data_IF_835862825054
#
_entry.id   IF_835862825054
#
_cell.length_a   1.000
_cell.length_b   1.000
_cell.length_c   1.000
_cell.angle_alpha   90.00
_cell.angle_beta   90.00
_cell.angle_gamma   90.00
#
_symmetry.space_group_name_H-M   'P 1'
#
loop_
_entity.id
_entity.type
_entity.pdbx_description
1 polymer ?
#
# COMPACT_ATOMS: atom_id res chain seq x y z
N UNK A 1 20.91 1.72 5.80
CA UNK A 1 21.32 2.30 4.59
C UNK A 1 21.97 1.79 3.33
N UNK A 2 21.12 1.96 2.44
CA UNK A 2 22.47 1.46 1.14
C UNK A 2 23.40 2.76 0.22
N UNK A 3 24.00 2.17 -0.98
CA UNK A 3 24.53 3.06 -1.91
C UNK A 3 23.92 2.17 -2.80
N UNK A 4 23.17 3.28 -3.44
CA UNK A 4 22.39 2.68 -4.93
C UNK A 4 22.71 3.30 -6.46
N UNK A 5 22.32 2.63 -7.59
CA UNK A 5 22.95 3.03 -8.57
C UNK A 5 21.73 2.55 -10.01
N UNK A 6 20.98 3.75 -10.47
CA UNK A 6 19.91 3.05 -11.32
C UNK A 6 20.25 2.62 -12.73
N UNK A 7 20.14 2.45 -13.54
CA UNK A 7 20.69 1.82 -14.74
C UNK A 7 19.39 1.99 -15.57
N UNK A 8 19.15 2.78 -16.30
CA UNK A 8 17.97 3.21 -17.53
C UNK A 8 18.61 2.70 -18.48
N UNK A 9 17.64 2.03 -19.29
CA UNK A 9 18.43 1.51 -20.63
C UNK A 9 16.82 1.44 -21.67
N UNK A 10 17.44 1.13 -23.38
CA UNK A 10 15.82 0.71 -24.12
C UNK A 10 15.42 -0.63 -24.55
N UNK A 11 16.70 -1.57 -23.87
CA UNK A 11 16.77 -2.88 -24.30
C UNK A 11 17.05 -3.82 -22.79
N UNK A 12 15.95 -5.25 -22.51
CA UNK A 12 15.84 -5.48 -21.42
C UNK A 12 16.84 -6.78 -21.72
N UNK A 13 17.25 -7.38 -20.87
CA UNK A 13 18.58 -8.59 -20.99
C UNK A 13 17.92 -10.01 -20.29
N UNK A 14 17.74 -10.60 -20.91
CA UNK A 14 17.71 -12.05 -20.12
C UNK A 14 18.30 -12.48 -19.48
N UNK A 15 18.26 -13.28 -18.37
CA UNK A 15 18.91 -13.33 -16.94
C UNK A 15 20.11 -14.27 -16.94
N UNK A 16 20.05 -14.65 -18.26
CA UNK A 16 21.20 -15.33 -19.00
C UNK A 16 22.46 -14.17 -19.47
N UNK A 17 21.79 -13.70 -19.90
CA UNK A 17 22.78 -12.36 -20.56
C UNK A 17 23.22 -11.37 -19.78
N UNK A 18 22.53 -11.22 -18.86
CA UNK A 18 22.78 -10.27 -16.85
C UNK A 18 24.06 -11.39 -16.22
N UNK A 19 23.80 -12.30 -16.60
CA UNK A 19 24.82 -13.20 -15.75
C UNK A 19 26.52 -13.34 -17.00
N UNK A 20 26.05 -13.28 -17.86
CA UNK A 20 27.13 -12.86 -18.52
C UNK A 20 28.01 -11.32 -18.14
N UNK A 21 27.29 -10.42 -17.97
CA UNK A 21 27.33 -9.22 -17.94
C UNK A 21 27.66 -9.54 -16.60
N UNK A 22 27.81 -9.92 -15.23
CA UNK A 22 27.97 -10.05 -14.16
C UNK A 22 29.70 -10.85 -14.26
N UNK A 23 29.61 -12.17 -15.14
CA UNK A 23 30.98 -12.55 -15.10
C UNK A 23 31.50 -12.28 -15.56
N UNK A 24 31.60 -10.67 -16.34
CA UNK A 24 32.70 -10.68 -16.99
C UNK A 24 33.78 -10.06 -16.09
N UNK A 25 33.29 -9.66 -14.65
CA UNK A 25 34.16 -9.59 -13.82
C UNK A 25 34.63 -10.86 -13.32
N UNK A 26 36.03 -10.81 -13.38
CA UNK A 26 36.82 -12.26 -13.00
C UNK A 26 36.61 -12.58 -11.14
N UNK A 27 36.06 -11.88 -10.42
CA UNK A 27 35.80 -12.01 -9.21
C UNK A 27 34.42 -12.03 -8.46
N UNK A 28 33.32 -11.40 -9.95
CA UNK A 28 31.92 -11.89 -9.38
C UNK A 28 31.06 -12.80 -9.99
N UNK A 29 30.26 -12.93 -9.39
CA UNK A 29 29.28 -14.52 -9.30
C UNK A 29 27.86 -13.87 -8.87
N UNK A 30 26.73 -14.07 -10.12
CA UNK A 30 25.39 -14.05 -9.79
C UNK A 30 24.86 -15.52 -9.10
N UNK A 31 23.61 -14.61 -7.82
CA UNK A 31 22.88 -15.63 -7.31
C UNK A 31 21.68 -15.99 -8.52
N UNK A 32 21.40 -17.19 -8.99
CA UNK A 32 20.11 -16.61 -9.48
C UNK A 32 18.95 -17.69 -8.60
N UNK A 33 18.04 -17.00 -8.55
CA UNK A 33 16.67 -17.87 -7.82
C UNK A 33 16.05 -18.68 -9.40
N UNK A 34 15.93 -19.90 -9.09
CA UNK A 34 15.53 -21.33 -9.92
C UNK A 34 13.76 -21.11 -9.98
N UNK A 35 13.27 -20.22 -9.08
CA UNK A 35 11.85 -20.06 -9.21
C UNK A 35 11.57 -18.68 -9.87
N UNK A 36 11.98 -18.03 -9.66
CA UNK A 36 11.19 -16.36 -10.73
C UNK A 36 12.60 -16.38 -11.75
N UNK A 37 13.51 -17.11 -11.88
CA UNK A 37 15.00 -17.14 -12.93
C UNK A 37 15.25 -15.72 -12.72
N UNK A 38 15.37 -14.95 -11.79
CA UNK A 38 15.61 -13.70 -11.62
C UNK A 38 16.99 -13.93 -10.95
N UNK A 39 17.86 -12.39 -11.17
CA UNK A 39 19.09 -12.57 -9.87
C UNK A 39 18.60 -11.92 -8.79
N UNK A 40 19.06 -12.96 -7.99
CA UNK A 40 19.00 -12.03 -6.44
C UNK A 40 19.63 -11.45 -5.82
N UNK A 41 20.92 -11.53 -6.09
CA UNK A 41 22.33 -10.63 -5.95
C UNK A 41 23.45 -11.23 -6.58
N UNK A 42 24.81 -10.53 -6.63
CA UNK A 42 25.88 -10.55 -7.09
C UNK A 42 27.16 -10.97 -5.52
N UNK A 43 27.67 -11.99 -5.74
CA UNK A 43 29.14 -12.13 -4.64
C UNK A 43 30.23 -11.96 -5.40
N UNK A 44 30.97 -11.28 -4.32
CA UNK A 44 32.65 -11.79 -4.91
C UNK A 44 33.04 -13.01 -4.67
N UNK A 45 33.68 -14.05 -5.22
CA UNK A 45 34.27 -15.09 -5.15
C UNK A 45 35.24 -15.51 -3.73
N UNK A 46 35.45 -14.44 -3.65
CA UNK A 46 36.71 -14.84 -2.92
C UNK A 46 36.85 -13.31 -2.24
N UNK A 47 36.62 -13.40 -0.28
CA UNK A 47 36.16 -14.10 0.06
C UNK A 47 34.53 -14.57 -0.33
N UNK A 48 33.50 -15.24 -0.06
CA UNK A 48 32.34 -15.54 -0.57
C UNK A 48 31.58 -14.77 0.33
N UNK A 49 31.29 -13.08 -0.05
CA UNK A 49 30.34 -12.04 0.94
C UNK A 49 29.65 -11.46 -0.86
N UNK A 50 28.35 -11.03 -0.10
CA UNK A 50 27.62 -10.39 -0.89
C UNK A 50 28.27 -9.09 -1.74
N UNK A 51 28.16 -9.21 -2.91
CA UNK A 51 28.62 -7.70 -3.47
C UNK A 51 27.19 -6.61 -3.53
N UNK A 52 26.52 -6.84 -4.13
CA UNK A 52 25.58 -6.38 -4.30
C UNK A 52 23.83 -6.91 -4.60
N UNK A 53 22.67 -5.86 -4.44
CA UNK A 53 21.92 -7.01 -4.89
C UNK A 53 21.29 -6.00 -6.33
N UNK A 54 20.54 -7.18 -6.94
CA UNK A 54 20.55 -6.32 -8.65
C UNK A 54 18.79 -6.60 -8.77
N UNK A 55 17.71 -5.43 -9.33
CA UNK A 55 16.53 -5.50 -9.15
C UNK A 55 16.10 -5.28 -11.06
N UNK A 56 15.35 -6.20 -11.44
CA UNK A 56 14.83 -5.53 -12.90
C UNK A 56 14.73 -7.00 -13.60
N UNK A 57 14.87 -6.72 -14.60
CA UNK A 57 15.06 -5.61 -15.59
C UNK A 57 13.03 -5.24 -14.86
N UNK A 58 13.19 -4.00 -15.06
CA UNK A 58 11.68 -2.82 -14.07
C UNK A 58 11.66 -2.61 -15.62
N UNK A 59 10.19 -2.81 -16.31
CA UNK A 59 9.77 -2.01 -17.27
C UNK A 59 8.94 -0.31 -16.60
N UNK A 60 9.66 0.72 -17.45
CA UNK A 60 8.88 2.13 -16.96
C UNK A 60 8.27 3.01 -18.00
N UNK A 61 7.94 3.73 -17.81
CA UNK A 61 7.30 4.50 -18.26
C UNK A 61 7.99 5.86 -18.35
N UNK A 62 7.46 6.93 -19.31
CA UNK A 62 8.01 8.32 -19.68
C UNK A 62 8.17 9.34 -18.37
N UNK A 63 6.78 8.89 -17.17
CA UNK A 63 6.55 9.16 -15.87
C UNK A 63 7.34 9.14 -14.99
N UNK A 64 8.35 7.84 -15.21
CA UNK A 64 9.34 6.91 -14.50
C UNK A 64 10.85 7.89 -14.25
N UNK A 65 11.06 8.08 -15.47
CA UNK A 65 12.10 9.06 -15.64
C UNK A 65 12.38 10.02 -14.87
N UNK A 66 13.60 9.91 -14.17
CA UNK A 66 14.20 10.95 -13.45
C UNK A 66 13.88 12.75 -14.03
N UNK A 67 13.38 13.58 -13.25
CA UNK A 67 13.10 14.85 -13.91
C UNK A 67 14.62 15.61 -13.85
N UNK A 68 15.01 15.86 -15.10
CA UNK A 68 15.99 16.81 -15.55
C UNK A 68 17.18 16.01 -15.72
N UNK A 69 17.36 14.67 -16.23
CA UNK A 69 18.15 13.76 -16.86
C UNK A 69 17.64 13.40 -17.93
N UNK A 70 17.66 14.28 -18.97
CA UNK A 70 17.54 14.42 -20.39
C UNK A 70 18.13 12.90 -20.76
N UNK A 71 19.26 12.13 -20.41
CA UNK A 71 20.01 11.62 -20.98
C UNK A 71 19.25 9.88 -20.91
N UNK A 72 18.39 9.47 -20.33
CA UNK A 72 17.78 9.28 -19.84
C UNK A 72 16.15 8.87 -20.81
N UNK A 73 15.85 10.08 -21.30
CA UNK A 73 15.06 10.22 -22.39
C UNK A 73 14.62 8.83 -23.25
N UNK A 74 13.21 8.58 -23.06
CA UNK A 74 12.92 7.29 -23.75
C UNK A 74 13.42 6.19 -23.71
N UNK A 75 13.99 5.66 -22.39
CA UNK A 75 14.49 4.42 -21.47
C UNK A 75 12.98 3.93 -21.14
N UNK A 76 13.01 2.69 -21.47
CA UNK A 76 11.88 1.70 -21.43
C UNK A 76 12.35 0.55 -20.39
N UNK A 77 13.38 0.28 -20.08
CA UNK A 77 13.55 -0.08 -18.57
C UNK A 77 14.64 0.19 -17.44
N UNK A 78 14.29 -0.44 -15.93
CA UNK A 78 15.30 0.31 -14.83
C UNK A 78 15.74 -0.77 -14.52
N UNK A 79 17.31 -0.97 -14.35
CA UNK A 79 17.56 -2.18 -12.77
C UNK A 79 18.43 -1.45 -12.18
N UNK A 80 17.98 -1.52 -10.96
CA UNK A 80 18.16 -0.82 -9.80
C UNK A 80 19.25 -1.66 -8.86
N UNK A 81 20.39 -1.42 -8.43
CA UNK A 81 21.72 -1.84 -8.02
C UNK A 81 22.09 -1.36 -6.46
N UNK A 82 21.96 -2.18 -5.84
CA UNK A 82 21.71 -1.68 -4.50
C UNK A 82 23.12 -2.92 -3.09
N UNK A 83 23.96 -1.67 -3.53
CA UNK A 83 25.19 -1.97 -1.78
C UNK A 83 25.00 -1.32 -0.44
N UNK A 84 23.92 -2.80 0.25
CA UNK A 84 24.37 -2.78 1.59
C UNK A 84 25.80 -2.47 2.68
N UNK A 85 25.04 -1.44 3.57
CA UNK A 85 26.14 -0.72 4.34
C UNK A 85 26.12 -1.69 5.60
N UNK A 86 27.69 -2.11 5.94
CA UNK A 86 27.90 -2.32 7.29
C UNK A 86 27.98 -1.65 8.16
N UNK A 87 26.67 -1.78 9.43
CA UNK A 87 26.35 -1.45 9.87
C UNK A 87 27.11 -1.79 11.73
N UNK A 88 28.11 -0.92 12.05
CA UNK A 88 28.76 -1.31 13.42
C UNK A 88 27.90 -0.76 14.52
N UNK A 89 27.48 -1.20 15.63
CA UNK A 89 27.29 -0.40 16.92
C UNK A 89 28.85 -0.84 17.63
N UNK A 90 28.93 0.71 18.08
CA UNK A 90 30.43 0.08 18.76
C UNK A 90 30.44 1.43 20.23
N UNK A 91 31.46 1.29 21.33
CA UNK A 91 31.38 2.37 22.27
C UNK A 91 31.69 3.63 21.88
N UNK A 92 31.91 3.97 20.98
CA UNK A 92 31.93 5.40 20.40
C UNK A 92 30.55 5.85 19.46
N UNK A 93 29.74 4.95 19.94
CA UNK A 93 28.40 5.67 18.37
C UNK A 93 28.48 4.43 17.55
N UNK A 94 27.18 4.64 16.52
CA UNK A 94 26.60 4.15 15.24
C UNK A 94 27.11 4.47 13.59
N UNK A 95 28.12 3.31 13.68
CA UNK A 95 28.93 3.58 12.27
C UNK A 95 28.44 2.88 11.01
N UNK A 96 27.63 3.47 9.59
CA UNK A 96 27.06 2.96 8.77
C UNK A 96 28.38 3.38 7.53
N UNK A 97 28.58 2.46 7.29
CA UNK A 97 29.94 2.26 5.59
C UNK A 97 29.50 1.54 4.73
N UNK A 98 29.40 1.97 3.60
CA UNK A 98 29.21 0.90 2.63
C UNK A 98 30.87 0.07 2.59
N UNK A 99 31.19 -1.01 2.25
CA UNK A 99 32.35 -1.61 1.42
C UNK A 99 32.51 -0.73 -0.01
N UNK A 100 33.91 -0.44 0.51
CA UNK A 100 34.05 0.55 -1.14
C UNK A 100 34.70 -1.11 -2.29
N UNK A 101 34.38 -1.73 -1.67
CA UNK A 101 34.99 -2.81 -2.67
C UNK A 101 33.87 -3.50 -3.54
N UNK A 102 32.88 -2.91 -2.75
CA UNK A 102 31.46 -3.80 -3.60
C UNK A 102 30.89 -2.69 -3.88
N UNK A 103 31.08 -1.27 -4.05
CA UNK A 103 30.69 -0.02 -4.36
C UNK A 103 31.22 0.11 -5.37
N UNK A 104 32.70 0.09 -5.59
CA UNK A 104 33.41 -0.29 -6.55
C UNK A 104 32.82 -1.12 -8.01
N UNK A 105 32.86 -2.42 -7.19
CA UNK A 105 32.44 -3.40 -8.36
C UNK A 105 31.06 -3.47 -8.49
N UNK A 106 30.05 -2.18 -8.11
CA UNK A 106 28.75 -2.17 -8.28
C UNK A 106 29.13 -0.90 -9.11
N UNK A 107 29.31 0.17 -9.41
CA UNK A 107 29.44 0.86 -10.17
C UNK A 107 30.68 0.33 -11.91
N UNK A 108 31.35 -0.71 -11.26
CA UNK A 108 31.96 -0.97 -12.87
C UNK A 108 30.49 -1.82 -13.25
N UNK A 109 29.92 -2.54 -13.15
CA UNK A 109 28.83 -3.33 -13.42
C UNK A 109 27.94 -2.74 -14.00
N UNK A 110 27.38 -1.50 -13.57
CA UNK A 110 26.18 -0.44 -13.56
C UNK A 110 27.07 0.18 -15.07
N UNK A 111 27.88 0.80 -15.15
CA UNK A 111 28.84 1.35 -16.55
C UNK A 111 28.55 0.08 -17.53
N UNK A 112 28.66 -1.21 -17.49
CA UNK A 112 28.95 -2.34 -18.43
C UNK A 112 27.22 -2.45 -18.49
N UNK A 113 26.49 -2.80 -18.03
CA UNK A 113 24.94 -3.15 -18.08
C UNK A 113 24.42 -1.90 -18.88
N UNK A 114 24.77 -0.93 -18.62
CA UNK A 114 24.43 0.52 -19.43
C UNK A 114 24.78 0.84 -20.98
N UNK A 115 26.15 -0.07 -21.21
CA UNK A 115 26.80 -0.11 -22.32
C UNK A 115 26.35 -1.15 -23.39
N UNK A 116 25.70 -2.09 -22.81
CA UNK A 116 25.21 -3.37 -23.14
C UNK A 116 23.87 -3.21 -23.50
N UNK A 117 23.08 -1.89 -22.81
CA UNK A 117 21.20 -2.03 -23.20
C UNK A 117 21.08 -0.85 -23.73
N UNK A 118 22.37 -0.17 -24.55
CA UNK A 118 22.23 1.35 -24.94
C UNK A 118 21.62 2.12 -23.96
N UNK A 119 21.74 2.29 -22.63
CA UNK A 119 21.71 2.91 -21.72
C UNK A 119 22.45 3.99 -20.85
N UNK A 120 21.79 4.56 -19.79
CA UNK A 120 22.78 5.33 -18.85
C UNK A 120 22.97 4.85 -17.07
N UNK A 121 23.69 5.44 -17.08
CA UNK A 121 24.28 5.41 -15.25
C UNK A 121 23.71 6.21 -14.81
N UNK A 122 22.53 6.44 -13.61
CA UNK A 122 22.13 7.72 -12.81
C UNK A 122 22.70 7.08 -11.07
N UNK A 123 23.36 7.91 -10.68
CA UNK A 123 24.25 7.74 -9.18
C UNK A 123 23.18 8.99 -8.15
N UNK A 124 22.12 8.50 -7.60
CA UNK A 124 20.95 9.44 -7.00
C UNK A 124 22.00 10.42 -5.66
N UNK A 125 23.64 9.61 -5.04
CA UNK A 125 24.19 10.13 -3.88
C UNK A 125 25.00 11.17 -4.70
N UNK A 126 25.28 11.03 -6.43
CA UNK A 126 26.08 12.16 -6.65
C UNK A 126 25.43 13.21 -7.36
N UNK A 127 23.93 12.91 -7.29
CA UNK A 127 23.08 14.35 -7.86
C UNK A 127 22.94 15.26 -6.63
N UNK A 128 23.77 16.22 -6.96
CA UNK A 128 24.36 17.07 -5.85
C UNK A 128 22.69 18.32 -6.21
N UNK A 129 22.38 18.14 -4.83
CA UNK A 129 21.45 18.67 -4.62
C UNK A 129 21.07 19.79 -5.21
N UNK A 130 20.03 20.05 -5.90
CA UNK A 130 19.63 20.94 -6.65
C UNK A 130 19.62 22.21 -5.20
N UNK A 131 19.75 23.40 -5.58
CA UNK A 131 19.00 24.75 -5.02
C UNK A 131 17.69 24.24 -4.92
N UNK A 132 16.81 23.66 -4.12
CA UNK A 132 16.07 24.04 -4.14
C UNK A 132 15.57 25.37 -3.76
N UNK A 133 15.22 25.80 -5.20
CA UNK A 133 14.91 27.18 -5.40
C UNK A 133 13.58 28.02 -4.68
N UNK A 134 13.90 28.47 -3.70
CA UNK A 134 13.00 29.21 -2.43
C UNK A 134 11.82 28.76 -3.08
N UNK A 135 10.76 28.18 -3.25
CA UNK A 135 9.47 28.25 -3.66
C UNK A 135 8.70 28.92 -2.34
N UNK A 136 8.81 30.20 -3.10
CA UNK A 136 7.79 31.19 -2.20
C UNK A 136 6.72 30.48 -1.75
N UNK A 137 6.38 29.95 -0.55
CA UNK A 137 5.51 28.89 -0.23
C UNK A 137 4.37 30.20 -0.15
N UNK A 138 3.69 30.09 -1.48
CA UNK A 138 2.26 30.55 -1.62
C UNK A 138 1.29 29.66 -0.94
N UNK A 139 1.10 29.78 0.29
CA UNK A 139 0.00 28.85 1.18
C UNK A 139 -0.95 28.55 0.48
N UNK A 140 -0.75 27.44 -0.39
CA UNK A 140 -1.89 26.79 -1.20
C UNK A 140 -2.74 26.26 0.14
N UNK A 141 -4.11 26.73 -0.11
CA UNK A 141 -5.00 26.00 0.74
C UNK A 141 -4.28 23.97 1.20
N UNK A 142 -5.06 24.01 2.40
CA UNK A 142 -4.45 22.89 2.85
C UNK A 142 -5.06 22.04 2.12
N UNK A 143 -4.54 20.55 1.10
CA UNK A 143 -5.45 19.55 0.48
C UNK A 143 -6.13 18.83 0.97
N UNK A 144 -7.15 18.53 0.57
CA UNK A 144 -8.01 18.19 1.02
C UNK A 144 -8.33 16.79 0.33
N UNK A 145 -8.35 15.36 1.42
CA UNK A 145 -8.35 14.33 0.91
C UNK A 145 -9.87 13.66 1.08
N UNK A 146 -9.99 12.78 0.59
CA UNK A 146 -11.59 11.84 0.42
C UNK A 146 -10.77 10.27 0.75
N UNK A 147 -11.28 9.78 1.64
CA UNK A 147 -10.79 8.55 2.34
C UNK A 147 -11.88 7.78 2.17
N UNK A 148 -12.04 7.11 1.15
CA UNK A 148 -12.94 4.91 1.43
C UNK A 148 -12.37 4.21 2.07
N UNK A 149 -12.83 3.53 2.77
CA UNK A 149 -12.55 2.35 3.70
C UNK A 149 -13.72 1.32 3.49
N UNK A 150 -13.06 0.03 3.62
CA UNK A 150 -14.28 -1.00 3.07
C UNK A 150 -13.61 -2.17 3.76
N UNK A 151 -14.23 -2.81 4.97
CA UNK A 151 -14.27 -4.02 5.53
C UNK A 151 -14.97 -5.69 5.77
N UNK A 152 -14.25 -6.40 5.23
CA UNK A 152 -15.03 -7.62 5.09
C UNK A 152 -14.37 -8.55 5.79
N UNK A 153 -15.23 -9.69 6.31
CA UNK A 153 -14.72 -10.92 6.72
C UNK A 153 -13.96 -11.73 5.86
N UNK A 154 -13.28 -12.40 6.33
CA UNK A 154 -11.99 -13.79 5.16
C UNK A 154 -12.84 -14.80 5.51
N UNK A 155 -14.08 -14.69 4.41
CA UNK A 155 -14.81 -15.94 4.17
C UNK A 155 -14.51 -17.20 3.13
N UNK A 156 -12.91 -16.34 2.68
CA UNK A 156 -12.37 -17.38 1.84
C UNK A 156 -12.67 -17.16 0.30
N UNK A 157 -13.52 -16.13 0.10
CA UNK A 157 -13.52 -15.69 -1.12
C UNK A 157 -12.44 -14.63 -1.87
N UNK A 158 -12.17 -15.02 -3.08
CA UNK A 158 -10.73 -14.30 -3.74
C UNK A 158 -10.97 -13.04 -4.84
N UNK A 159 -12.26 -12.39 -4.04
CA UNK A 159 -13.30 -11.26 -5.47
C UNK A 159 -12.95 -10.23 -4.97
N UNK A 160 -12.35 -9.70 -3.49
CA UNK A 160 -12.86 -8.71 -3.37
C UNK A 160 -11.89 -7.49 -4.27
N UNK A 161 -10.58 -7.92 -4.64
CA UNK A 161 -10.55 -6.57 -6.03
C UNK A 161 -11.06 -7.05 -7.10
N UNK A 162 -11.93 -7.73 -7.37
CA UNK A 162 -12.86 -7.89 -8.73
C UNK A 162 -13.84 -7.00 -8.11
N UNK A 163 -14.63 -7.45 -6.88
CA UNK A 163 -15.95 -6.51 -6.78
C UNK A 163 -15.41 -5.00 -6.70
N UNK A 164 -14.25 -4.86 -6.24
CA UNK A 164 -13.68 -3.55 -6.41
C UNK A 164 -13.50 -2.60 -7.52
N UNK A 165 -12.73 -3.29 -8.42
CA UNK A 165 -12.37 -2.60 -10.04
C UNK A 165 -13.61 -2.52 -10.77
N UNK A 166 -14.66 -3.83 -10.35
CA UNK A 166 -15.73 -3.46 -11.52
C UNK A 166 -16.84 -2.28 -10.82
N UNK A 167 -16.91 -1.83 -9.56
CA UNK A 167 -18.00 -0.98 -8.92
C UNK A 167 -16.82 0.12 -9.27
N UNK A 168 -15.75 0.55 -9.43
CA UNK A 168 -14.73 1.45 -9.68
C UNK A 168 -15.02 2.19 -10.72
N UNK A 169 -14.95 0.93 -11.97
CA UNK A 169 -15.40 1.67 -13.46
C UNK A 169 -16.96 1.45 -13.06
N UNK A 170 -17.75 1.29 -13.22
CA UNK A 170 -19.04 1.57 -13.05
C UNK A 170 -19.80 2.58 -12.45
N UNK A 171 -19.42 3.09 -11.41
CA UNK A 171 -19.64 3.87 -10.39
C UNK A 171 -18.36 5.49 -10.18
N UNK A 172 -17.66 4.91 -10.38
CA UNK A 172 -16.33 5.74 -9.85
C UNK A 172 -14.88 5.87 -10.62
N UNK A 173 -15.29 6.22 -11.59
CA UNK A 173 -14.07 5.86 -13.07
C UNK A 173 -12.82 6.26 -11.96
N UNK A 174 -12.63 7.61 -11.24
CA UNK A 174 -10.96 7.89 -10.29
C UNK A 174 -10.63 7.16 -9.49
N UNK A 175 -11.35 6.15 -9.15
CA UNK A 175 -11.00 5.06 -8.50
C UNK A 175 -10.32 3.56 -9.06
N UNK A 176 -10.52 4.10 -10.70
CA UNK A 176 -9.82 2.82 -11.36
C UNK A 176 -8.07 3.15 -11.41
N UNK A 177 -7.69 1.48 -11.18
CA UNK A 177 -6.29 1.61 -11.08
C UNK A 177 -5.71 1.77 -12.59
N UNK A 178 -4.81 3.04 -13.18
CA UNK A 178 -4.63 2.41 -14.23
C UNK A 178 -2.79 2.20 -14.24
N UNK A 179 -2.01 2.76 -12.89
CA UNK A 179 -0.92 2.07 -12.85
C UNK A 179 -0.92 1.49 -10.80
N UNK A 180 -0.19 0.27 -11.35
CA UNK A 180 -0.10 -0.74 -10.01
C UNK A 180 0.82 -1.22 -9.71
N UNK A 181 1.29 -1.19 -8.05
CA UNK A 181 2.59 -1.97 -7.95
C UNK A 181 2.41 -1.83 -6.17
N UNK A 182 3.43 -2.86 -5.73
CA UNK A 182 4.03 -3.01 -4.32
C UNK A 182 4.85 -1.86 -3.70
N UNK A 183 5.71 -1.44 -4.75
CA UNK A 183 6.83 -0.37 -4.87
C UNK A 183 6.69 0.22 -6.31
N UNK A 184 7.25 1.56 -5.89
CA UNK A 184 7.36 2.08 -7.59
C UNK A 184 9.09 1.52 -8.26
N UNK A 185 9.11 1.88 -9.65
CA UNK A 185 7.83 1.44 -10.32
C UNK A 185 6.42 1.55 -10.74
N UNK A 186 5.55 0.97 -10.66
CA UNK A 186 4.69 0.38 -10.69
C UNK A 186 4.54 -0.62 -11.96
N UNK A 187 4.63 -1.82 -11.45
CA UNK A 187 4.70 -2.65 -12.98
C UNK A 187 3.61 -3.04 -13.33
N UNK A 188 2.36 -3.19 -12.98
CA UNK A 188 0.86 -3.00 -13.56
C UNK A 188 0.51 -1.93 -14.16
N UNK A 189 -0.22 -2.39 -15.13
CA UNK A 189 -0.84 -0.90 -15.81
C UNK A 189 -2.45 -1.32 -16.33
N UNK A 190 -3.55 -0.98 -16.13
CA UNK A 190 -4.58 -0.93 -16.86
C UNK A 190 -4.65 -0.14 -17.91
N UNK A 191 -5.61 -0.13 -19.16
CA UNK A 191 -5.72 -1.27 -19.95
C UNK A 191 -4.69 -1.85 -20.29
N UNK A 192 -3.29 -1.74 -20.46
CA UNK A 192 -2.33 -2.46 -21.22
C UNK A 192 -2.47 -3.78 -20.75
N UNK A 193 -2.57 -4.47 -19.33
CA UNK A 193 -2.68 -5.56 -19.11
C UNK A 193 -3.82 -6.23 -18.92
N UNK A 194 -4.31 -7.73 -18.57
CA UNK A 194 -5.60 -7.60 -18.54
C UNK A 194 -6.36 -7.46 -17.00
N UNK A 195 -7.28 -7.39 -16.39
CA UNK A 195 -7.81 -7.46 -14.79
C UNK A 195 -7.03 -9.03 -14.37
N UNK A 196 -6.98 -9.98 -14.79
CA UNK A 196 -6.29 -10.91 -14.28
C UNK A 196 -4.71 -10.80 -13.12
N UNK A 197 -4.10 -9.36 -14.27
CA UNK A 197 -2.45 -9.26 -13.83
C UNK A 197 -2.91 -8.36 -12.25
N UNK A 198 -4.04 -7.24 -12.53
CA UNK A 198 -4.49 -6.71 -11.21
C UNK A 198 -4.99 -7.52 -9.98
N UNK A 199 -5.37 -8.61 -10.44
CA UNK A 199 -5.86 -9.63 -9.15
C UNK A 199 -4.59 -10.25 -8.33
N UNK A 200 -3.86 -10.93 -9.53
CA UNK A 200 -2.68 -11.23 -9.18
C UNK A 200 -1.61 -10.48 -8.05
N UNK A 201 -1.25 -9.19 -8.90
CA UNK A 201 -0.33 -8.46 -8.08
C UNK A 201 -1.35 -8.07 -6.47
N UNK A 202 -2.29 -8.02 -6.76
CA UNK A 202 -2.83 -7.80 -5.19
C UNK A 202 -3.21 -9.46 -4.34
N UNK A 203 -2.97 -10.57 -5.30
CA UNK A 203 -3.28 -11.86 -4.53
C UNK A 203 -2.01 -12.22 -4.29
N UNK A 204 -0.82 -11.26 -4.64
CA UNK A 204 0.69 -12.41 -4.61
C UNK A 204 1.20 -11.38 -3.91
N UNK A 205 1.09 -9.91 -4.29
CA UNK A 205 2.18 -9.37 -3.61
C UNK A 205 2.00 -8.29 -2.63
N UNK A 206 0.34 -8.14 -2.46
CA UNK A 206 -0.37 -7.44 -1.06
C UNK A 206 -0.62 -8.20 0.16
N UNK A 207 0.57 -9.18 0.46
CA UNK A 207 0.51 -9.99 1.74
C UNK A 207 1.01 -9.17 2.73
N UNK A 208 2.18 -8.50 2.65
CA UNK A 208 3.17 -7.72 3.72
C UNK A 208 3.04 -6.32 3.00
N UNK A 209 2.67 -5.81 2.28
CA UNK A 209 2.62 -4.93 1.29
C UNK A 209 1.06 -4.06 0.65
N UNK A 210 1.04 -3.01 1.17
CA UNK A 210 0.08 -2.36 0.31
C UNK A 210 0.04 -1.75 -1.00
N UNK A 211 -1.23 -2.60 -2.31
CA UNK A 211 -1.27 -2.04 -3.36
C UNK A 211 -0.84 -0.23 -3.69
N UNK A 212 -0.14 0.21 -4.15
CA UNK A 212 -0.15 1.95 -4.35
C UNK A 212 -1.19 1.53 -6.12
N UNK A 213 -1.55 2.22 -6.16
CA UNK A 213 -2.00 2.78 -7.77
C UNK A 213 -1.84 4.31 -8.16
N UNK A 214 -2.20 4.76 -9.07
CA UNK A 214 -2.56 6.06 -9.91
C UNK A 214 -3.58 5.92 -10.78
N UNK A 215 -4.17 6.57 -10.93
CA UNK A 215 -5.52 6.81 -11.57
C UNK A 215 -4.92 7.61 -12.92
N UNK A 216 -5.48 7.35 -14.16
CA UNK A 216 -5.73 7.80 -15.65
C UNK A 216 -5.42 9.54 -15.34
N UNK A 217 -5.85 10.65 -14.44
CA UNK A 217 -5.94 11.72 -13.77
C UNK A 217 -4.71 12.02 -12.98
N UNK A 218 -3.37 11.25 -12.88
CA UNK A 218 -2.52 11.25 -11.99
C UNK A 218 -2.85 11.19 -10.48
N UNK A 219 -4.44 10.55 -9.75
CA UNK A 219 -4.45 10.47 -8.43
C UNK A 219 -4.24 9.55 -7.84
N UNK A 220 -3.50 9.24 -7.14
CA UNK A 220 -2.76 8.10 -6.44
C UNK A 220 -3.58 7.61 -5.19
N UNK A 221 -3.69 6.35 -4.84
CA UNK A 221 -4.49 5.67 -4.06
C UNK A 221 -3.31 4.12 -3.51
N UNK A 222 -4.04 3.43 -2.74
CA UNK A 222 -3.93 2.26 -2.03
C UNK A 222 -4.50 1.74 -1.62
N UNK A 223 -4.43 0.05 -2.08
CA UNK A 223 -4.90 -1.33 -1.78
C UNK A 223 -4.33 -1.96 -0.59
N UNK A 224 -4.89 -1.27 0.64
CA UNK A 224 -3.96 -2.65 1.75
C UNK A 224 -5.45 -3.74 1.98
N UNK A 225 -4.77 -4.64 2.68
CA UNK A 225 -6.03 -5.76 3.43
C UNK A 225 -6.06 -6.20 2.62
N UNK A 226 -5.89 -6.97 1.50
CA UNK A 226 -5.87 -8.73 0.90
C UNK A 226 -4.89 -9.24 1.91
N UNK A 227 -4.19 -8.64 3.14
CA UNK A 227 -2.99 -9.30 3.37
C UNK A 227 -3.09 -11.31 3.73
N UNK A 228 -1.85 -11.99 3.85
CA UNK A 228 -1.93 -12.96 4.35
C UNK A 228 -1.61 -12.57 6.03
N UNK A 229 -1.66 -11.14 5.99
CA UNK A 229 -2.15 -10.80 7.85
C UNK A 229 -3.08 -11.96 8.51
N UNK A 230 -2.21 -13.24 8.40
CA UNK A 230 -3.10 -13.87 9.29
C UNK A 230 -3.71 -13.15 10.91
N UNK A 231 -3.21 -12.30 11.43
CA UNK A 231 -3.34 -11.81 12.82
C UNK A 231 -4.70 -10.97 12.24
N UNK A 232 -5.00 -10.77 11.34
CA UNK A 232 -6.58 -10.11 10.82
C UNK A 232 -7.51 -11.15 10.45
N UNK A 233 -8.90 -11.40 11.06
CA UNK A 233 -9.94 -12.23 10.38
C UNK A 233 -10.59 -11.56 9.22
N UNK A 234 -10.29 -10.52 9.07
CA UNK A 234 -10.77 -9.62 7.73
C UNK A 234 -9.87 -9.42 6.85
N UNK A 235 -10.44 -8.39 5.98
CA UNK A 235 -10.06 -7.73 4.55
C UNK A 235 -10.29 -6.61 4.72
N UNK A 236 -9.65 -5.43 4.62
CA UNK A 236 -9.39 -3.93 4.29
C UNK A 236 -9.72 -3.46 3.03
N UNK A 237 -9.66 -2.45 2.52
CA UNK A 237 -9.64 -1.81 1.01
C UNK A 237 -9.68 -0.21 1.37
N UNK A 238 -8.69 0.29 1.30
CA UNK A 238 -9.14 1.92 1.17
C UNK A 238 -8.40 2.51 -0.06
N UNK A 239 -9.22 3.61 -0.18
CA UNK A 239 -8.34 4.70 -1.42
C UNK A 239 -8.72 6.08 -1.27
N UNK A 240 -7.81 6.75 -1.49
CA UNK A 240 -7.64 8.17 -0.81
C UNK A 240 -7.82 9.19 -2.33
N UNK A 241 -8.45 9.64 -2.21
CA UNK A 241 -8.58 10.60 -3.56
C UNK A 241 -8.62 12.27 -3.28
N UNK A 242 -8.16 12.90 -3.95
CA UNK A 242 -7.92 14.21 -3.62
C UNK A 242 -9.67 15.28 -4.09
N UNK A 243 -10.18 16.47 -2.78
CA UNK A 243 -11.56 16.25 -3.19
C UNK A 243 -11.68 17.05 -4.37
N UNK A 244 -10.50 17.79 -4.62
CA UNK A 244 -10.67 18.82 -5.73
C UNK A 244 -11.02 18.30 -7.09
N UNK A 245 -10.38 16.95 -7.40
CA UNK A 245 -10.13 16.26 -8.53
C UNK A 245 -11.52 15.49 -8.34
N UNK A 246 -12.21 14.84 -7.47
CA UNK A 246 -13.38 14.52 -7.63
C UNK A 246 -14.93 15.42 -8.01
N UNK A 247 -14.25 17.10 -7.33
CA UNK A 247 -15.00 18.20 -7.85
C UNK A 247 -14.74 18.14 -9.48
N UNK A 248 -13.97 18.14 -10.00
CA UNK A 248 -13.37 18.69 -10.91
C UNK A 248 -14.37 17.63 -12.00
N UNK A 249 -13.96 16.35 -11.47
CA UNK A 249 -15.02 15.61 -12.41
C UNK A 249 -16.05 15.53 -12.41
N UNK A 250 -16.98 16.25 -11.64
CA UNK A 250 -18.41 16.50 -11.44
C UNK A 250 -19.18 15.16 -11.05
N UNK A 251 -18.15 13.91 -9.51
CA UNK A 251 -18.07 13.02 -9.45
C UNK A 251 -18.50 13.23 -8.01
N UNK A 252 -19.02 14.06 -6.70
CA UNK A 252 -19.45 14.20 -5.75
C UNK A 252 -21.16 13.41 -5.60
N UNK A 253 -21.86 13.72 -6.26
CA UNK A 253 -22.95 12.48 -6.51
C UNK A 253 -22.75 11.38 -6.18
N UNK A 254 -21.30 10.81 -7.24
CA UNK A 254 -21.71 9.50 -7.30
C UNK A 254 -20.88 8.40 -5.84
N UNK A 255 -20.45 9.33 -4.80
CA UNK A 255 -19.37 9.46 -3.82
C UNK A 255 -20.07 8.13 -3.37
N UNK A 256 -21.74 8.08 -2.57
CA UNK A 256 -22.40 7.62 -1.81
C UNK A 256 -22.50 5.97 -2.50
N UNK A 257 -23.00 6.27 -4.02
CA UNK A 257 -23.74 5.35 -4.83
C UNK A 257 -22.56 3.86 -4.69
N UNK A 258 -21.11 4.58 -5.03
CA UNK A 258 -19.95 3.95 -4.94
C UNK A 258 -19.58 3.71 -3.73
N UNK A 259 -19.71 3.62 -2.88
CA UNK A 259 -19.45 3.36 -1.24
C UNK A 259 -19.88 2.13 -1.25
N UNK A 260 -21.10 2.35 -1.53
CA UNK A 260 -22.64 0.93 -1.27
C UNK A 260 -22.31 0.05 -2.05
N UNK A 261 -21.89 0.18 -3.53
CA UNK A 261 -21.77 -0.47 -4.20
C UNK A 261 -20.44 -1.81 -3.87
N UNK A 262 -19.57 -0.92 -3.83
CA UNK A 262 -18.52 -1.85 -3.28
C UNK A 262 -18.62 -2.70 -1.87
N UNK A 263 -19.26 -2.21 -1.35
CA UNK A 263 -19.67 -2.51 0.19
C UNK A 263 -20.70 -3.75 -0.06
N UNK A 264 -21.45 -3.64 -0.91
CA UNK A 264 -22.41 -4.53 -0.95
C UNK A 264 -22.23 -5.92 -1.90
N UNK A 265 -21.10 -5.47 -3.02
CA UNK A 265 -20.57 -6.81 -3.23
C UNK A 265 -19.60 -7.49 -2.85
N UNK A 266 -18.73 -6.65 -1.60
CA UNK A 266 -17.94 -7.20 -1.04
C UNK A 266 -18.37 -7.70 0.30
N UNK A 267 -19.52 -7.44 0.61
CA UNK A 267 -20.37 -8.00 1.61
C UNK A 267 -19.35 -7.63 2.93
N UNK A 268 -19.37 -6.35 2.68
CA UNK A 268 -18.61 -5.48 3.78
C UNK A 268 -19.68 -5.24 5.21
N UNK A 269 -18.76 -5.60 6.14
CA UNK A 269 -19.83 -5.22 7.63
C UNK A 269 -19.33 -4.02 8.17
N UNK A 270 -18.87 -3.47 7.81
CA UNK A 270 -18.30 -2.03 7.77
C UNK A 270 -17.62 -1.22 6.60
N UNK A 271 -18.30 0.28 6.44
CA UNK A 271 -17.46 0.80 5.59
C UNK A 271 -17.30 2.36 5.45
N UNK A 272 -17.07 3.42 5.23
CA UNK A 272 -17.24 4.71 5.60
C UNK A 272 -15.94 5.71 4.30
N UNK A 273 -16.68 6.93 4.07
CA UNK A 273 -15.82 7.91 3.73
C UNK A 273 -15.64 9.03 4.98
N UNK A 274 -14.66 9.65 4.99
CA UNK A 274 -14.25 10.89 5.87
C UNK A 274 -12.79 11.60 4.58
N UNK A 275 -13.03 12.77 5.21
CA UNK A 275 -12.00 14.22 5.00
C UNK A 275 -10.89 14.04 5.72
N UNK A 276 -10.00 14.31 4.95
CA UNK A 276 -8.59 15.02 5.95
C UNK A 276 -7.91 15.54 5.17
N UNK A 277 -6.88 16.37 6.01
CA UNK A 277 -5.72 17.17 5.20
C UNK A 277 -4.49 16.36 4.51
N UNK A 278 -4.34 15.04 4.84
CA UNK A 278 -3.52 14.69 4.38
C UNK A 278 -4.39 12.70 3.93
N UNK A 279 -3.04 12.73 2.66
CA UNK A 279 -3.36 11.52 1.65
C UNK A 279 -2.75 10.29 2.70
N UNK A 280 -1.58 10.57 3.66
CA UNK A 280 -1.74 9.63 4.35
C UNK A 280 -2.22 9.71 5.89
N UNK A 281 -3.13 10.43 6.35
CA UNK A 281 -4.52 10.61 7.22
C UNK A 281 -4.82 9.90 7.11
N UNK A 282 -5.24 8.50 7.54
CA UNK A 282 -6.13 7.32 8.14
C UNK A 282 -7.41 7.50 9.18
N UNK A 283 -8.48 6.97 8.87
CA UNK A 283 -9.38 7.23 10.43
C UNK A 283 -8.41 6.16 11.50
N UNK A 284 -8.46 6.80 12.42
CA UNK A 284 -7.67 5.51 13.42
C UNK A 284 -8.48 5.00 13.75
N UNK A 285 -8.33 3.83 13.00
CA UNK A 285 -9.06 2.08 12.87
C UNK A 285 -7.67 1.26 13.63
N UNK A 286 -7.98 1.51 15.37
CA UNK A 286 -7.01 0.74 15.73
C UNK A 286 -6.98 -0.88 15.71
N UNK A 287 -6.33 -1.69 15.63
CA UNK A 287 -5.71 -3.12 15.33
C UNK A 287 -6.00 -3.85 16.48
N UNK A 288 -7.04 -4.98 16.75
CA UNK A 288 -6.91 -5.58 17.50
C UNK A 288 -6.39 -7.47 17.11
N UNK A 289 -5.52 -7.93 17.96
CA UNK A 289 -4.98 -9.11 17.02
C UNK A 289 -5.98 -10.21 17.37
N UNK A 290 -6.26 -11.09 16.43
CA UNK A 290 -7.24 -11.85 16.27
C UNK A 290 -8.70 -11.38 15.75
N UNK A 291 -9.33 -9.81 15.80
CA UNK A 291 -10.22 -9.69 15.60
C UNK A 291 -10.63 -8.50 15.48
N UNK A 292 -11.69 -7.58 15.01
CA UNK A 292 -12.33 -6.13 15.02
C UNK A 292 -12.42 -5.37 16.43
N UNK A 293 -11.47 -4.64 16.52
CA UNK A 293 -11.56 -3.92 17.74
C UNK A 293 -12.86 -2.95 17.64
N UNK A 294 -13.13 -2.76 16.69
CA UNK A 294 -14.32 -1.76 17.22
C UNK A 294 -14.95 -0.61 16.53
N UNK A 295 -15.99 0.03 16.36
CA UNK A 295 -15.91 1.45 15.46
C UNK A 295 -14.76 2.40 15.72
N UNK A 296 -14.68 3.58 14.88
CA UNK A 296 -13.63 4.85 15.10
C UNK A 296 -14.20 5.57 16.10
N UNK A 297 -13.27 6.07 17.09
CA UNK A 297 -13.73 7.17 17.73
C UNK A 297 -14.09 8.68 17.24
N UNK A 298 -13.19 9.09 16.03
CA UNK A 298 -13.98 10.15 15.60
C UNK A 298 -15.55 9.26 14.34
N UNK A 299 -16.45 10.49 14.45
CA UNK A 299 -17.46 9.93 13.03
C UNK A 299 -16.88 10.40 12.20
N UNK A 300 -17.19 9.56 11.17
CA UNK A 300 -17.01 9.71 9.70
C UNK A 300 -18.43 10.40 9.10
N UNK A 301 -17.77 11.10 7.60
CA UNK A 301 -18.91 12.21 6.85
C UNK A 301 -20.13 11.12 6.47
N UNK A 302 -20.01 9.55 5.70
CA UNK A 302 -20.52 8.46 5.46
C UNK A 302 -19.79 7.40 6.17
N UNK A 303 -21.04 6.90 6.44
CA UNK A 303 -20.79 5.51 6.74
C UNK A 303 -22.02 4.16 6.13
N UNK A 304 -21.45 3.09 6.12
CA UNK A 304 -22.47 1.73 6.11
C UNK A 304 -21.98 0.72 6.77
N UNK A 305 -23.21 0.13 7.47
CA UNK A 305 -23.22 -0.56 8.13
C UNK A 305 -24.11 -1.96 7.73
N UNK A 306 -22.85 -3.13 7.34
CA UNK A 306 -23.31 -4.19 6.83
C UNK A 306 -24.28 -4.99 7.59
N UNK A 307 -24.82 -6.11 7.45
CA UNK A 307 -25.76 -7.11 8.11
C UNK A 307 -25.42 -7.47 9.18
N UNK A 308 -23.92 -7.48 9.71
CA UNK A 308 -23.57 -7.96 11.04
C UNK A 308 -23.81 -6.75 12.53
N UNK A 309 -23.25 -5.43 12.01
CA UNK A 309 -23.39 -4.39 12.48
C UNK A 309 -24.60 -3.50 12.47
N UNK A 310 -25.28 -3.47 11.60
CA UNK A 310 -26.60 -3.05 11.34
C UNK A 310 -28.14 -2.82 12.25
N UNK A 311 -28.04 -4.33 12.89
CA UNK A 311 -29.15 -4.11 13.91
C UNK A 311 -28.43 -3.82 15.20
N UNK A 312 -27.36 -3.67 15.50
CA UNK A 312 -26.84 -3.43 16.69
C UNK A 312 -26.38 -1.73 16.50
N UNK A 313 -26.39 -0.89 15.48
CA UNK A 313 -26.04 0.38 15.48
C UNK A 313 -27.33 1.29 14.92
N UNK A 314 -27.74 0.69 14.41
CA UNK A 314 -29.52 1.52 14.08
C UNK A 314 -30.07 2.28 15.43
N UNK A 315 -30.57 1.46 16.52
CA UNK A 315 -30.99 2.12 17.53
C UNK A 315 -30.37 3.31 18.38
N UNK A 316 -28.81 3.54 17.97
CA UNK A 316 -28.05 4.36 18.23
C UNK A 316 -27.59 5.98 17.75
N UNK A 317 -28.36 5.46 16.06
CA UNK A 317 -28.50 6.65 15.46
C UNK A 317 -29.94 7.60 14.95
N UNK A 318 -29.21 8.46 15.00
CA UNK A 318 -30.80 9.40 13.87
C UNK A 318 -31.41 8.63 12.69
N UNK A 319 -32.92 8.88 12.86
CA UNK A 319 -33.35 8.20 11.78
C UNK A 319 -33.10 8.77 10.30
N UNK A 320 -33.17 10.43 10.70
CA UNK A 320 -33.60 11.22 9.75
C UNK A 320 -32.47 11.10 8.66
N UNK A 321 -31.08 10.78 8.92
CA UNK A 321 -29.98 10.69 8.19
C UNK A 321 -29.68 9.07 7.72
N UNK A 322 -30.49 8.04 7.74
CA UNK A 322 -29.85 6.52 7.24
C UNK A 322 -30.84 6.29 6.15
N UNK A 323 -30.20 5.85 5.20
CA UNK A 323 -30.63 5.53 3.86
C UNK A 323 -31.13 3.79 4.16
N UNK A 324 -31.69 2.84 4.09
CA UNK A 324 -32.16 1.36 3.58
C UNK A 324 -31.42 0.57 2.38
N UNK A 325 -30.37 0.06 2.52
CA UNK A 325 -29.97 -0.98 1.07
C UNK A 325 -30.30 -2.29 0.98
N UNK A 326 -30.03 -3.07 0.05
CA UNK A 326 -30.10 -4.57 0.38
C UNK A 326 -28.74 -4.64 0.96
N UNK A 327 -28.51 -5.63 1.82
CA UNK A 327 -27.63 -5.75 2.77
C UNK A 327 -27.05 -5.15 3.81
N UNK A 328 -27.57 -4.00 4.28
CA UNK A 328 -27.23 -2.48 5.15
C UNK A 328 -27.83 -1.28 4.74
N UNK A 329 -27.57 -0.71 5.68
CA UNK A 329 -27.93 0.77 5.38
C UNK A 329 -26.61 2.04 5.59
N UNK A 330 -27.14 3.04 5.23
CA UNK A 330 -25.69 3.97 4.92
C UNK A 330 -26.23 5.25 5.77
N UNK A 331 -25.50 5.81 6.42
CA UNK A 331 -25.67 6.74 7.58
C UNK A 331 -24.73 7.68 7.22
N UNK A 332 -25.63 9.01 6.87
CA UNK A 332 -24.66 10.32 6.83
C UNK A 332 -24.63 11.92 7.87
N UNK A 333 -24.08 12.04 8.20
CA UNK A 333 -24.32 13.19 8.84
C UNK A 333 -24.75 14.49 8.71
N UNK A 334 -24.18 15.35 7.54
CA UNK A 334 -24.32 15.97 6.99
C UNK A 334 -24.06 15.87 5.49
N UNK A 335 -24.88 16.55 4.56
CA UNK A 335 -25.24 16.71 3.07
C UNK A 335 -24.25 16.91 2.16
N UNK A 336 -23.73 17.59 2.82
CA UNK A 336 -21.81 17.93 2.02
C UNK A 336 -21.20 16.81 2.39
N UNK A 337 -19.85 17.11 1.62
CA UNK A 337 -18.53 16.14 2.04
C UNK A 337 -18.08 17.54 3.55
N UNK A 338 -17.68 17.09 4.09
CA UNK A 338 -17.07 18.08 5.16
C UNK A 338 -16.37 17.41 6.08
N UNK A 339 -14.95 17.85 6.42
CA UNK A 339 -14.27 17.31 7.49
C UNK A 339 -14.63 17.02 8.80
N UNK A 340 -14.09 16.06 9.54
CA UNK A 340 -14.94 16.05 11.38
C UNK A 340 -14.82 17.04 11.91
N UNK A 341 -13.94 17.83 11.83
CA UNK A 341 -13.38 19.03 12.63
C UNK A 341 -14.49 19.80 12.71
N UNK A 342 -15.02 19.98 11.86
CA UNK A 342 -16.05 21.30 11.00
C UNK A 342 -17.34 21.32 11.37
N UNK A 343 -17.67 20.20 11.08
CA UNK A 343 -19.10 19.86 11.47
C UNK A 343 -19.66 19.28 12.45
N UNK A 344 -18.59 18.92 13.71
CA UNK A 344 -18.67 18.47 15.05
C UNK A 344 -20.02 18.06 15.23
N UNK A 345 -19.66 16.54 15.41
CA UNK A 345 -20.73 15.35 15.63
C UNK A 345 -21.34 15.38 16.73
N UNK A 346 -22.68 15.37 17.06
CA UNK A 346 -23.08 15.33 18.52
C UNK A 346 -22.68 14.03 19.30
N UNK A 347 -21.97 14.25 20.05
CA UNK A 347 -20.91 13.45 20.79
C UNK A 347 -21.96 12.75 22.12
N UNK A 348 -22.11 11.42 22.15
CA UNK A 348 -23.19 10.65 23.32
C UNK A 348 -21.39 10.02 24.32
N UNK A 349 -21.24 10.63 25.65
CA UNK A 349 -20.03 10.33 26.28
C UNK A 349 -18.67 10.87 25.96
N UNK A 350 -19.04 11.82 25.25
CA UNK A 350 -17.63 12.00 24.22
C UNK A 350 -16.78 10.94 23.47
N UNK A 351 -17.98 10.15 22.32
CA UNK A 351 -18.02 9.73 21.22
C UNK A 351 -19.56 9.90 20.27
N UNK A 352 -19.59 9.37 18.71
CA UNK A 352 -20.16 9.99 18.20
C UNK A 352 -21.46 8.66 18.44
N UNK A 353 -21.29 7.68 19.01
CA UNK A 353 -21.88 6.58 18.94
C UNK A 353 -22.35 6.18 20.39
N UNK A 354 -22.93 5.15 21.16
CA UNK A 354 -22.45 4.38 22.22
C UNK A 354 -21.02 4.37 22.51
N UNK A 355 -20.43 4.44 23.91
CA UNK A 355 -18.90 3.98 23.99
C UNK A 355 -18.76 2.72 23.77
N UNK A 356 -19.86 1.90 23.94
CA UNK A 356 -19.44 0.59 24.23
C UNK A 356 -19.07 -0.07 22.33
N UNK A 357 -19.21 0.77 21.06
CA UNK A 357 -18.88 0.29 20.21
C UNK A 357 -17.58 0.61 19.53
N UNK A 358 -16.91 1.41 20.83
CA UNK A 358 -15.48 2.05 20.31
C UNK A 358 -14.49 0.98 20.92
N UNK A 359 -13.41 0.88 20.69
CA UNK A 359 -12.66 0.39 21.62
C UNK A 359 -11.62 1.78 22.72
N UNK A 360 -11.14 0.72 23.51
CA UNK A 360 -10.13 1.52 24.24
C UNK A 360 -8.97 1.27 23.59
N UNK A 361 -8.07 2.71 24.04
CA UNK A 361 -6.98 3.09 23.08
C UNK A 361 -6.11 3.63 23.81
N UNK A 362 -4.63 3.34 23.78
CA UNK A 362 -3.38 4.52 24.15
C UNK A 362 -2.58 4.93 23.02
N UNK A 363 -2.41 5.88 22.53
CA UNK A 363 -1.78 6.67 21.00
C UNK A 363 -2.39 5.73 20.00
N UNK A 364 -1.62 4.66 19.40
CA UNK A 364 -1.69 3.95 18.47
C UNK A 364 -2.74 2.29 18.85
N UNK A 365 -2.12 2.34 19.97
CA UNK A 365 -2.53 1.05 20.55
C UNK A 365 -3.68 0.54 21.17
N UNK A 366 -4.05 -0.34 20.54
CA UNK A 366 -5.59 -1.19 20.91
C UNK A 366 -5.48 -2.05 22.29
N UNK A 367 -5.76 -1.13 23.30
CA UNK A 367 -5.54 -1.60 24.86
C UNK A 367 -6.87 -2.93 24.86
N UNK A 368 -7.88 -2.71 24.40
CA UNK A 368 -9.25 -3.70 24.51
C UNK A 368 -9.89 -3.37 23.31
N UNK A 369 -10.14 -4.63 22.79
CA UNK A 369 -11.92 -4.34 21.69
C UNK A 369 -12.84 -3.60 22.66
N UNK A 370 -13.56 -2.77 21.43
CA UNK A 370 -14.98 -2.77 22.08
C UNK A 370 -16.05 -4.00 22.82
N UNK A 371 -17.09 -3.05 24.00
CA UNK A 371 -17.38 -4.32 24.60
C UNK A 371 -18.43 -4.90 23.57
N UNK A 372 -18.79 -3.85 22.31
CA UNK A 372 -19.85 -4.14 21.29
C UNK A 372 -19.29 -4.69 20.21
N UNK A 373 -18.87 -5.96 19.68
CA UNK A 373 -18.79 -6.25 18.89
C UNK A 373 -19.32 -7.47 17.83
N UNK A 374 -19.95 -7.58 16.81
CA UNK A 374 -19.85 -8.64 16.33
C UNK A 374 -19.55 -9.66 16.58
N UNK A 375 -20.62 -11.12 17.10
CA UNK A 375 -19.34 -12.48 17.58
C UNK A 375 -18.51 -13.09 16.72
N UNK A 376 -19.22 -12.86 15.48
CA UNK A 376 -18.37 -13.27 14.08
C UNK A 376 -16.71 -12.25 13.67
N UNK A 377 -17.02 -10.95 14.14
CA UNK A 377 -15.54 -9.86 14.41
C UNK A 377 -14.61 -10.39 15.44
N UNK A 378 -15.23 -10.72 16.79
CA UNK A 378 -14.33 -11.21 17.95
C UNK A 378 -12.84 -12.04 17.64
N UNK A 379 -12.25 -11.91 18.47
CA UNK A 379 -10.75 -13.07 18.41
C UNK A 379 -11.51 -14.05 19.23
N UNK A 380 -10.81 -15.06 18.37
CA UNK A 380 -11.82 -16.15 18.73
C UNK A 380 -11.35 -16.56 20.18
N UNK A 381 -12.47 -17.41 21.12
CA UNK A 381 -11.66 -17.86 22.74
C UNK A 381 -10.35 -18.70 22.65
N UNK A 382 -9.69 -18.66 24.02
CA UNK A 382 -8.47 -18.64 24.29
C UNK A 382 -8.52 -20.12 24.10
N UNK A 383 -7.78 -21.04 23.34
CA UNK A 383 -7.85 -22.54 23.35
C UNK A 383 -9.06 -23.40 22.33
N UNK A 384 -9.63 -22.23 22.16
CA UNK A 384 -10.47 -23.10 20.89
C UNK A 384 -9.61 -23.55 19.67
N UNK A 385 -10.22 -24.45 18.67
CA UNK A 385 -9.05 -24.70 17.80
C UNK A 385 -8.76 -23.49 16.22
N UNK A 386 -9.99 -22.50 16.24
CA UNK A 386 -9.59 -21.87 15.55
C UNK A 386 -8.21 -20.69 16.20
N UNK A 387 -8.47 -20.95 17.52
CA UNK A 387 -7.29 -19.44 18.11
C UNK A 387 -6.32 -20.68 17.77
N UNK A 388 -5.94 -21.99 18.50
CA UNK A 388 -4.90 -22.89 17.97
C UNK A 388 -4.78 -22.59 16.48
N UNK A 389 -5.26 -23.07 15.73
CA UNK A 389 -5.25 -22.94 14.11
C UNK A 389 -4.38 -21.37 13.88
N UNK A 390 -5.08 -20.56 15.02
CA UNK A 390 -4.17 -19.55 14.42
C UNK A 390 -2.81 -18.79 14.87
N UNK A 391 -2.76 -19.25 16.33
CA UNK A 391 -1.25 -19.35 16.66
C UNK A 391 -0.37 -20.21 16.12
N UNK A 392 -0.87 -21.47 15.69
CA UNK A 392 0.04 -22.24 14.86
C UNK A 392 0.84 -21.85 13.77
N UNK A 393 -0.33 -20.70 13.05
CA UNK A 393 0.10 -20.03 11.89
C UNK A 393 0.73 -18.93 11.68
N UNK A 394 0.79 -18.10 13.06
CA UNK A 394 1.35 -16.84 13.47
C UNK A 394 2.70 -17.45 13.89
N UNK A 395 2.92 -19.05 14.43
CA UNK A 395 4.18 -19.06 14.93
C UNK A 395 5.10 -19.60 13.71
N UNK A 396 4.55 -20.23 12.82
CA UNK A 396 5.16 -20.50 11.41
C UNK A 396 5.44 -19.13 10.61
N UNK A 397 4.61 -18.37 10.33
CA UNK A 397 4.62 -16.87 9.90
C UNK A 397 6.27 -16.38 10.10
N UNK A 398 5.98 -16.32 11.67
CA UNK A 398 7.58 -15.53 12.81
C UNK A 398 8.57 -16.48 12.27
N UNK A 399 8.69 -17.88 12.08
CA UNK A 399 9.57 -18.53 11.73
C UNK A 399 10.06 -18.17 10.11
N UNK A 400 9.05 -17.75 9.10
CA UNK A 400 9.65 -17.64 7.72
C UNK A 400 10.19 -15.94 8.02
N UNK A 401 9.49 -15.22 8.46
CA UNK A 401 9.94 -13.53 8.82
C UNK A 401 11.53 -13.56 9.51
N UNK A 402 11.99 -14.40 10.10
CA UNK A 402 13.61 -13.96 10.69
C UNK A 402 14.52 -14.13 9.27
N UNK A 403 15.55 -12.88 9.45
CA UNK A 403 16.11 -13.11 8.38
C UNK A 403 17.35 -13.95 9.06
N UNK A 404 17.54 -14.78 7.91
CA UNK A 404 18.71 -15.90 8.07
C UNK A 404 20.16 -14.81 8.45
#
# INVERSE_FOLDING_TARGET
MSYDLDVYGKVSLTTRELVKVVTADWGLKAQVDRGSNTILSVDHKRPRRMAFGLDGPMQIDAEDLPEGVPQVAGATVLYSIHVSYDVQTGPEGFSATADDTSVTAAVAFASRLAERIGGTVVDPQQEVARPVAEAQVVESPPETWMHFAWFRLKDGSVDFARDYLESARYRFPLAVPVRFGTYEPMQGRLPRDPDEAFFEVFAQECGVSSLMFVNGQKVSGSISGWSRDIRMRYHSVRVSIRLDAIEKAGLLSAVEDFLIDVATRSRSFFAFVELNHSWLATADFPHFEGGWSGLPARAQWLTWFGTEYAPLVRPHLSVSNVTEHKGGFSHRWVDAPTLNSEWGAPMVGGTWIDPRFVPTVQGSDVLAPAVTVPSQLRAPEPGSPEAQRLETLFAANRAKSRPV
#
